data_IF_586877264214
#
_entry.id   IF_586877264214
#
_cell.length_a   1.000
_cell.length_b   1.000
_cell.length_c   1.000
_cell.angle_alpha   90.00
_cell.angle_beta   90.00
_cell.angle_gamma   90.00
#
_symmetry.space_group_name_H-M   'P 1'
#
loop_
_entity.id
_entity.type
_entity.pdbx_description
1 polymer ?
#
# COMPACT_ATOMS: atom_id res chain seq x y z
N UNK A 1 8.32 5.28 8.21
CA UNK A 1 9.91 4.60 7.85
C UNK A 1 10.51 4.31 8.60
N UNK A 2 10.73 4.13 10.04
CA UNK A 2 11.75 3.63 10.58
C UNK A 2 11.83 2.13 10.94
N UNK A 3 10.79 1.53 10.18
CA UNK A 3 10.73 -0.19 10.53
C UNK A 3 11.51 -0.56 9.13
N UNK A 4 11.50 0.20 7.97
CA UNK A 4 12.39 -0.27 7.12
C UNK A 4 13.56 -0.23 7.05
N UNK A 5 14.67 -0.47 7.41
CA UNK A 5 15.98 -0.36 8.54
C UNK A 5 16.46 -0.30 6.75
N UNK A 6 16.80 -1.03 5.72
CA UNK A 6 17.76 -1.34 4.90
C UNK A 6 17.16 -0.05 3.72
N UNK A 7 18.39 0.38 3.12
CA UNK A 7 18.48 0.97 2.47
C UNK A 7 17.92 1.32 0.69
N UNK A 8 18.20 -0.11 0.28
CA UNK A 8 18.50 -0.02 -0.97
C UNK A 8 16.26 -0.63 -0.99
N UNK A 9 16.21 -1.49 -0.41
CA UNK A 9 14.32 -1.38 0.16
C UNK A 9 13.77 -0.03 0.09
N UNK A 10 14.29 0.62 0.47
CA UNK A 10 13.45 2.63 0.77
C UNK A 10 13.60 3.02 -0.68
N UNK A 11 14.70 2.77 -1.44
CA UNK A 11 14.97 3.06 -2.92
C UNK A 11 14.01 3.07 -3.73
N UNK A 12 14.04 1.31 -4.11
CA UNK A 12 13.12 0.97 -4.75
C UNK A 12 11.88 0.84 -4.30
N UNK A 13 11.11 1.48 -3.06
CA UNK A 13 9.69 1.39 -2.69
C UNK A 13 9.61 2.76 -2.99
N UNK A 14 10.72 4.15 -3.19
CA UNK A 14 10.50 5.55 -3.56
C UNK A 14 10.29 5.54 -4.81
N UNK A 15 10.82 4.99 -5.90
CA UNK A 15 11.32 4.21 -6.92
C UNK A 15 9.67 4.03 -7.97
N UNK A 16 9.29 2.98 -6.92
CA UNK A 16 7.78 2.66 -7.27
C UNK A 16 6.56 3.56 -6.70
N UNK A 17 6.93 4.44 -5.66
CA UNK A 17 5.63 5.06 -5.43
C UNK A 17 5.69 6.28 -6.75
N UNK A 18 7.29 7.02 -6.95
CA UNK A 18 7.41 7.75 -7.99
C UNK A 18 6.76 7.51 -9.54
N UNK A 19 6.88 6.62 -9.84
CA UNK A 19 5.76 6.03 -10.97
C UNK A 19 3.92 6.23 -10.45
N UNK A 20 3.85 6.34 -9.37
CA UNK A 20 2.40 6.34 -9.12
C UNK A 20 2.05 7.51 -9.86
N UNK A 21 2.88 8.61 -9.90
CA UNK A 21 2.75 9.92 -10.47
C UNK A 21 2.13 9.59 -12.22
N UNK A 22 2.73 8.61 -12.90
CA UNK A 22 1.81 8.49 -13.87
C UNK A 22 0.91 7.38 -13.74
N UNK A 23 -0.24 7.97 -14.21
CA UNK A 23 -1.36 7.05 -14.65
C UNK A 23 -2.08 5.92 -13.40
N UNK A 24 -1.79 6.21 -11.96
CA UNK A 24 -1.78 5.96 -10.95
C UNK A 24 -3.17 4.68 -11.31
N UNK A 25 -4.48 4.97 -12.26
CA UNK A 25 -5.46 4.25 -12.00
C UNK A 25 -5.31 2.70 -12.86
N UNK A 26 -3.92 2.91 -13.78
CA UNK A 26 -3.86 1.74 -14.54
C UNK A 26 -2.60 1.35 -13.85
N UNK A 27 -2.62 1.19 -12.72
CA UNK A 27 -1.29 0.61 -12.11
C UNK A 27 -1.81 -0.17 -10.82
N UNK A 28 -1.16 -1.29 -10.34
CA UNK A 28 -1.67 -1.98 -9.35
C UNK A 28 -3.11 -3.20 -9.49
N UNK A 29 -3.57 -3.24 -8.17
CA UNK A 29 -4.99 -3.79 -8.25
C UNK A 29 -5.88 -3.11 -7.26
N UNK A 30 -7.05 -2.88 -8.03
CA UNK A 30 -7.77 -2.09 -7.63
C UNK A 30 -8.24 -3.18 -6.20
N UNK A 31 -8.86 -3.62 -5.11
CA UNK A 31 -8.78 -3.72 -3.97
C UNK A 31 -10.75 -3.63 -4.06
N UNK A 32 -11.65 -4.90 -3.09
CA UNK A 32 -12.50 -5.34 -2.85
C UNK A 32 -13.44 -5.14 -1.35
N UNK A 33 -14.27 -5.03 -1.54
CA UNK A 33 -15.04 -4.85 0.05
C UNK A 33 -14.60 -3.92 0.45
N UNK A 34 -14.77 -4.03 1.92
CA UNK A 34 -13.92 -2.84 2.96
C UNK A 34 -13.09 -2.44 2.46
N UNK A 35 -12.56 -1.94 1.31
CA UNK A 35 -10.79 -1.77 0.91
C UNK A 35 -11.30 -0.96 -0.43
N UNK A 36 -12.60 -1.20 -0.85
CA UNK A 36 -13.09 -0.45 -1.88
C UNK A 36 -12.68 0.79 -2.51
N UNK A 37 -12.12 1.52 -3.47
CA UNK A 37 -11.60 2.36 -3.86
C UNK A 37 -10.40 2.69 -2.99
N UNK A 38 -9.31 1.30 -2.83
CA UNK A 38 -8.42 1.11 -2.65
C UNK A 38 -7.34 0.49 -3.71
N UNK A 39 -6.21 0.98 -4.22
CA UNK A 39 -5.44 0.27 -5.14
C UNK A 39 -4.45 -0.09 -3.97
N UNK A 40 -3.10 -1.85 -4.81
CA UNK A 40 -2.48 -2.50 -4.14
C UNK A 40 -1.65 -2.90 -5.31
N UNK A 41 0.20 -2.58 -4.86
CA UNK A 41 0.99 -2.55 -6.07
C UNK A 41 2.06 -2.88 -4.66
N UNK A 42 2.69 -3.91 -5.68
CA UNK A 42 3.92 -4.78 -5.27
C UNK A 42 4.71 -3.46 -5.47
N UNK A 43 5.88 -3.32 -4.75
CA UNK A 43 7.13 -2.42 -4.28
C UNK A 43 8.17 -3.29 -4.58
N UNK A 44 9.00 -3.96 -3.45
CA UNK A 44 9.61 -4.96 -3.71
C UNK A 44 9.60 -6.23 -3.28
N UNK A 45 10.09 -7.38 -4.17
CA UNK A 45 9.28 -8.75 -3.90
C UNK A 45 8.38 -9.36 -3.57
N UNK A 46 7.85 -10.26 -2.46
CA UNK A 46 6.80 -10.40 -2.42
C UNK A 46 6.13 -9.84 -1.15
N UNK A 47 6.88 -9.30 -0.46
CA UNK A 47 6.71 -8.85 0.95
C UNK A 47 6.47 -7.60 1.23
N UNK A 48 6.68 -6.35 0.22
CA UNK A 48 6.63 -4.71 0.34
C UNK A 48 5.52 -4.74 -0.54
N UNK A 49 3.94 -4.22 -0.06
CA UNK A 49 3.08 -3.68 -0.49
C UNK A 49 2.58 -2.22 -0.34
N UNK A 50 2.52 -0.98 -1.49
CA UNK A 50 2.16 0.06 -1.32
C UNK A 50 0.30 -0.22 -1.65
N UNK A 51 0.15 0.55 -0.68
CA UNK A 51 -1.78 0.57 -0.91
C UNK A 51 -2.02 2.07 -0.61
N UNK A 52 -2.88 2.50 -1.65
CA UNK A 52 -2.55 3.92 -1.82
C UNK A 52 -4.16 4.01 -2.47
N UNK A 53 -4.79 5.39 -2.75
CA UNK A 53 -6.14 5.72 -3.04
C UNK A 53 -5.79 6.62 -4.12
N UNK A 54 -6.74 6.95 -4.86
CA UNK A 54 -6.47 8.54 -5.67
C UNK A 54 -7.50 9.53 -5.74
N UNK A 55 -7.12 10.59 -4.84
CA UNK A 55 -8.61 11.60 -4.44
C UNK A 55 -8.22 12.93 -5.44
N UNK A 56 -9.15 12.69 -6.82
CA UNK A 56 -9.19 13.97 -7.42
C UNK A 56 -7.93 13.84 -8.49
N UNK A 57 -6.81 14.96 -8.40
CA UNK A 57 -6.05 14.93 -9.10
C UNK A 57 -4.56 14.77 -7.65
N UNK A 58 -4.63 13.92 -6.64
CA UNK A 58 -3.53 13.47 -5.48
C UNK A 58 -3.68 12.13 -5.06
N UNK A 59 -2.54 11.81 -5.05
CA UNK A 59 -2.30 10.04 -4.68
C UNK A 59 -1.88 9.87 -3.26
N UNK A 60 -2.84 9.53 -2.41
CA UNK A 60 -2.71 9.10 -1.66
C UNK A 60 -2.23 8.12 -0.80
N UNK A 61 -0.81 7.91 -0.58
CA UNK A 61 0.11 6.93 -0.26
C UNK A 61 -0.90 6.47 1.11
N UNK A 62 -1.77 5.49 1.31
CA UNK A 62 -1.99 5.06 2.84
C UNK A 62 -1.34 4.71 3.73
N UNK A 63 -0.47 3.29 3.15
CA UNK A 63 0.25 2.49 3.92
C UNK A 63 1.20 1.92 2.84
N UNK A 64 2.78 1.79 3.20
CA UNK A 64 3.49 1.16 2.77
C UNK A 64 4.06 -0.06 3.95
N UNK A 65 4.03 -1.18 3.78
CA UNK A 65 4.28 -2.40 4.94
C UNK A 65 4.85 -3.06 4.31
N UNK A 66 5.80 -4.20 5.01
CA UNK A 66 6.55 -5.38 5.30
C UNK A 66 5.25 -6.42 5.75
N UNK A 67 4.91 -7.29 4.67
CA UNK A 67 3.78 -8.25 5.42
C UNK A 67 4.27 -9.27 4.23
N UNK A 68 4.28 -10.61 5.22
CA UNK A 68 4.15 -12.11 3.91
C UNK A 68 2.78 -12.33 3.78
N UNK A 69 2.46 -12.34 2.70
CA UNK A 69 1.06 -13.17 2.12
C UNK A 69 1.23 -14.50 3.14
N UNK A 70 0.51 -14.70 4.16
CA UNK A 70 0.06 -15.62 4.72
C UNK A 70 -1.00 -15.45 5.12
N UNK A 71 -2.07 -16.48 5.35
CA UNK A 71 -3.32 -16.28 6.52
C UNK A 71 -3.16 -16.32 7.36
N UNK A 72 -3.96 -15.51 8.32
CA UNK A 72 -3.19 -15.80 9.62
C UNK A 72 -1.80 -15.21 10.05
N UNK A 73 -0.89 -14.39 9.13
CA UNK A 73 -0.36 -13.60 9.45
C UNK A 73 -0.46 -12.91 10.78
N UNK A 74 -0.14 -12.30 11.90
CA UNK A 74 0.29 -11.07 12.20
C UNK A 74 0.78 -9.75 11.83
N UNK A 75 1.25 -9.61 10.56
CA UNK A 75 2.04 -9.03 9.42
C UNK A 75 0.90 -9.09 8.51
N UNK A 76 -0.14 -9.16 8.03
CA UNK A 76 -0.79 -9.13 7.09
C UNK A 76 -1.86 -7.56 6.79
N UNK A 77 -1.24 -7.32 5.78
CA UNK A 77 -1.38 -5.77 5.19
C UNK A 77 -2.56 -5.53 5.38
N UNK A 78 -3.30 -6.67 4.28
CA UNK A 78 -4.84 -6.44 4.24
C UNK A 78 -5.68 -6.38 6.05
N UNK A 79 -5.27 -7.00 6.56
CA UNK A 79 -5.70 -6.75 7.93
C UNK A 79 -4.90 -5.49 8.67
N UNK A 80 -3.84 -4.86 8.20
CA UNK A 80 -4.14 -3.75 9.20
C UNK A 80 -4.16 -2.79 8.28
N UNK A 81 -4.63 -2.80 6.76
CA UNK A 81 -5.58 -1.64 6.02
C UNK A 81 -7.33 -2.16 6.59
N UNK A 82 -7.47 -2.78 6.66
CA UNK A 82 -9.10 -3.16 7.15
C UNK A 82 -8.98 -2.51 8.43
N UNK A 83 -7.98 -3.01 8.94
CA UNK A 83 -8.36 -2.24 10.93
C UNK A 83 -7.81 -0.83 10.72
N UNK A 84 -7.23 -0.09 10.14
CA UNK A 84 -6.66 1.48 10.25
C UNK A 84 -8.19 1.96 9.67
N UNK A 85 -8.69 0.89 8.08
CA UNK A 85 -9.75 1.86 7.29
C UNK A 85 -11.50 1.59 8.37
N UNK A 86 -11.34 0.42 9.56
CA UNK A 86 -12.59 0.37 10.44
C UNK A 86 -12.08 1.81 11.81
N UNK A 87 -11.35 1.98 12.33
CA UNK A 87 -10.77 3.11 12.84
C UNK A 87 -11.11 4.64 12.51
N UNK A 88 -11.40 4.64 10.87
CA UNK A 88 -11.30 6.10 10.48
C UNK A 88 -10.26 6.50 10.02
N UNK A 89 -8.67 6.09 10.60
CA UNK A 89 -7.53 6.85 10.59
C UNK A 89 -7.24 6.41 8.75
N UNK A 90 -7.80 6.20 8.11
CA UNK A 90 -8.05 5.62 6.42
C UNK A 90 -9.48 6.60 6.36
N UNK A 91 -9.23 7.65 5.45
CA UNK A 91 -10.17 8.70 5.40
C UNK A 91 -11.04 8.09 4.18
N UNK A 92 -12.42 7.84 3.81
CA UNK A 92 -13.14 8.12 2.47
C UNK A 92 -12.09 9.37 1.45
#
# INVERSE_FOLDING_TARGET
MSDISDRRIREKIGAVIDLLAEDPEKQGKALLGELAGFRSIRAVGQRYRIIYQIRGNDIVVVIVAVGIRRDGAKDDIYNLAKKLFRLRLLSE
#
